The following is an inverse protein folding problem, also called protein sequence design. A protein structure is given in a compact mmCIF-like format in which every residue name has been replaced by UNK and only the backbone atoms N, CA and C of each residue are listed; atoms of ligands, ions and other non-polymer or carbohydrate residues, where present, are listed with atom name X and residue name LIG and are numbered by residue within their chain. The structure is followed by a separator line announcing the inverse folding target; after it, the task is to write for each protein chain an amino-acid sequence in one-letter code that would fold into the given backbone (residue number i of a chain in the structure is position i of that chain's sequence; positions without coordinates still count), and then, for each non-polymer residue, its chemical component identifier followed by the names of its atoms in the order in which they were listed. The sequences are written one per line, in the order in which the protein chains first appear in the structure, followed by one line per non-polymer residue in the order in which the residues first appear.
data_IF_747652730479
#
_entry.id   IF_747652730479
#
_cell.length_a   1.000
_cell.length_b   1.000
_cell.length_c   1.000
_cell.angle_alpha   90.00
_cell.angle_beta   90.00
_cell.angle_gamma   90.00
#
_symmetry.space_group_name_H-M   'P 1'
#
loop_
_entity.id
_entity.type
_entity.pdbx_description
1 polymer ?
#
# COMPACT_ATOMS: atom_id res chain seq x y z
N UNK A 1 3.27 -7.07 10.10
CA UNK A 1 4.32 -8.03 9.83
C UNK A 1 5.43 -6.56 9.83
N UNK A 2 6.13 -6.87 10.57
CA UNK A 2 7.71 -5.46 10.74
C UNK A 2 8.37 -5.29 9.92
N UNK A 3 8.49 -6.64 8.88
CA UNK A 3 9.17 -6.50 6.96
C UNK A 3 8.75 -7.77 6.33
N UNK A 4 9.38 -7.83 5.28
CA UNK A 4 8.68 -8.80 4.29
C UNK A 4 9.91 -8.54 3.18
N UNK A 5 10.29 -9.85 2.93
CA UNK A 5 11.25 -9.92 2.06
C UNK A 5 10.29 -10.66 0.61
N UNK A 6 10.93 -10.11 -0.52
CA UNK A 6 9.85 -10.98 -2.13
C UNK A 6 10.87 -10.89 -2.97
N UNK A 7 10.63 -11.61 -4.32
CA UNK A 7 11.68 -11.63 -5.11
C UNK A 7 10.83 -10.58 -6.08
N UNK A 8 12.15 -10.10 -7.38
CA UNK A 8 11.28 -8.86 -8.21
C UNK A 8 10.38 -9.74 -9.11
N UNK A 9 9.37 -9.02 -9.43
CA UNK A 9 8.41 -9.54 -10.10
C UNK A 9 7.27 -10.24 -9.38
N UNK A 10 7.09 -10.73 -8.18
CA UNK A 10 6.28 -11.40 -6.85
C UNK A 10 4.97 -10.11 -6.97
N UNK A 11 4.16 -10.50 -6.34
CA UNK A 11 3.28 -9.91 -5.77
C UNK A 11 3.11 -10.33 -4.47
N UNK A 12 2.91 -9.32 -3.81
CA UNK A 12 2.42 -8.79 -1.82
C UNK A 12 1.32 -8.29 -1.53
N UNK A 13 1.27 -8.63 -0.75
CA UNK A 13 -0.32 -8.08 0.12
C UNK A 13 0.75 -7.35 1.73
N UNK A 14 0.01 -6.82 2.02
CA UNK A 14 0.32 -5.71 2.79
C UNK A 14 -0.92 -5.79 4.05
N UNK A 15 -1.17 -6.05 4.73
CA UNK A 15 -2.74 -5.21 5.55
C UNK A 15 -2.48 -4.54 6.62
N UNK A 16 -3.36 -3.81 7.17
CA UNK A 16 -3.78 -2.95 8.24
C UNK A 16 -5.06 -3.04 8.88
N UNK A 17 -4.98 -3.69 10.51
CA UNK A 17 -6.17 -3.81 10.87
C UNK A 17 -6.19 -2.66 12.14
N UNK A 18 -7.34 -1.90 11.92
CA UNK A 18 -7.56 -0.99 12.60
C UNK A 18 -9.38 -0.10 13.20
N UNK A 19 -9.80 0.62 13.82
CA UNK A 19 -10.96 0.78 14.49
C UNK A 19 -11.70 1.81 13.05
N UNK A 20 -10.45 2.11 11.94
CA UNK A 20 -11.24 2.57 11.18
C UNK A 20 -11.53 2.43 10.20
N UNK A 21 -12.46 3.01 9.45
CA UNK A 21 -13.11 1.87 7.58
C UNK A 21 -12.30 2.60 6.74
N UNK A 22 -11.68 3.79 6.75
CA UNK A 22 -10.53 4.27 6.07
C UNK A 22 -9.01 4.12 6.08
N UNK A 23 -7.85 3.78 4.78
CA UNK A 23 -6.92 3.46 4.61
C UNK A 23 -6.52 4.55 3.94
N UNK A 24 -5.34 4.93 4.38
CA UNK A 24 -4.27 5.64 3.03
C UNK A 24 -3.15 4.76 2.90
N UNK A 25 -2.63 4.64 2.07
CA UNK A 25 -1.28 4.42 2.04
C UNK A 25 0.22 5.16 1.49
N UNK A 26 0.98 4.94 2.19
CA UNK A 26 1.93 5.79 1.98
C UNK A 26 3.55 4.91 1.95
N UNK A 27 3.99 5.27 1.00
CA UNK A 27 5.53 5.14 0.53
C UNK A 27 6.48 6.06 0.91
N UNK A 28 7.71 5.82 2.13
CA UNK A 28 8.65 6.64 2.12
C UNK A 28 9.80 5.59 1.72
N UNK A 29 10.76 5.91 0.58
CA UNK A 29 12.01 5.15 0.27
C UNK A 29 13.42 6.00 0.73
N UNK A 30 13.44 6.79 1.54
CA UNK A 30 14.46 7.69 2.41
C UNK A 30 14.00 7.65 3.69
N UNK A 31 14.52 7.32 4.57
CA UNK A 31 14.16 7.93 6.21
C UNK A 31 14.52 9.08 6.05
N UNK A 32 13.94 9.87 7.01
CA UNK A 32 13.17 11.59 6.60
C UNK A 32 12.78 11.89 5.67
N UNK A 33 12.79 11.12 4.62
CA UNK A 33 11.70 12.28 3.45
C UNK A 33 10.45 12.29 3.76
N UNK A 34 9.76 13.45 2.93
CA UNK A 34 8.58 13.12 2.51
C UNK A 34 7.51 12.00 2.68
N UNK A 35 6.96 11.31 2.92
CA UNK A 35 5.89 10.31 2.54
C UNK A 35 4.72 10.68 1.51
N UNK A 36 4.77 9.76 0.19
CA UNK A 36 4.65 10.06 -0.88
C UNK A 36 3.04 9.37 -0.68
N UNK A 37 1.69 9.50 -1.14
CA UNK A 37 0.63 8.91 -0.87
C UNK A 37 0.65 8.26 -2.14
N UNK A 38 0.59 6.42 -2.10
CA UNK A 38 -0.06 5.44 -2.92
C UNK A 38 -1.54 5.07 -3.11
N UNK A 39 -1.97 4.86 -2.23
CA UNK A 39 -3.26 4.50 -1.88
C UNK A 39 -4.26 5.59 -1.26
N UNK A 40 -5.37 6.68 -1.11
CA UNK A 40 -6.21 7.38 -0.50
C UNK A 40 -7.78 6.88 -1.08
N UNK A 41 -8.38 7.05 0.11
CA UNK A 41 -10.04 6.78 0.16
C UNK A 41 -9.64 4.89 -0.12
N UNK A 42 -9.49 4.37 0.53
CA UNK A 42 -9.47 2.84 0.30
C UNK A 42 -8.71 2.01 -0.59
N UNK A 43 -9.02 2.60 -2.02
CA UNK A 43 -8.52 1.94 -3.40
C UNK A 43 -8.18 3.26 -4.40
N UNK A 44 -8.56 4.68 -4.17
CA UNK A 44 -8.09 5.76 -4.88
C UNK A 44 -6.55 5.72 -5.03
N UNK A 45 -6.30 5.57 -6.02
CA UNK A 45 -4.37 5.70 -6.65
C UNK A 45 -4.35 6.95 -7.59
N UNK A 46 -3.67 7.55 -7.00
CA UNK A 46 -3.30 8.91 -7.78
C UNK A 46 -2.50 8.67 -8.87
N UNK A 47 -2.65 9.63 -10.18
CA UNK A 47 -2.71 9.24 -11.57
C UNK A 47 -1.14 9.15 -11.82
N UNK A 48 -0.23 9.62 -10.83
CA UNK A 48 1.19 9.55 -11.13
C UNK A 48 1.78 8.53 -10.24
N UNK A 49 0.93 7.52 -9.53
CA UNK A 49 1.58 6.27 -8.76
C UNK A 49 1.42 5.15 -9.63
N UNK A 50 2.31 4.54 -9.87
CA UNK A 50 2.28 3.04 -11.29
C UNK A 50 1.17 2.38 -10.92
N UNK A 51 0.43 2.21 -11.87
CA UNK A 51 -0.29 0.99 -11.61
C UNK A 51 -0.80 -0.59 -10.65
N UNK A 52 0.86 -0.79 -10.81
CA UNK A 52 1.09 -1.93 -9.73
C UNK A 52 0.48 -2.10 -8.52
N UNK A 53 0.38 -0.70 -7.70
CA UNK A 53 -0.38 -0.42 -6.69
C UNK A 53 -1.39 -0.64 -6.85
N UNK A 54 -2.65 -1.45 -5.68
CA UNK A 54 -3.46 -1.46 -5.81
C UNK A 54 -4.30 -1.37 -4.12
N UNK A 55 -5.15 -0.77 -3.82
CA UNK A 55 -6.06 -0.99 -2.28
C UNK A 55 -7.46 -1.49 -2.33
N UNK A 56 -7.47 -1.61 -1.28
CA UNK A 56 -9.04 -2.14 -0.68
C UNK A 56 -9.20 -2.26 0.53
N UNK A 57 -10.37 -2.16 1.17
CA UNK A 57 -10.73 -2.50 2.30
C UNK A 57 -12.07 -3.47 2.54
N UNK A 58 -12.06 -4.19 3.79
CA UNK A 58 -12.94 -4.90 4.66
C UNK A 58 -13.16 -5.08 5.62
N UNK A 59 -14.42 -4.46 6.01
CA UNK A 59 -14.87 -3.94 7.62
C UNK A 59 -13.91 -3.23 8.08
N UNK A 60 -12.45 -3.58 9.17
CA UNK A 60 -11.63 -3.18 9.91
C UNK A 60 -10.60 -3.54 9.49
N UNK A 61 -10.54 -3.86 7.81
CA UNK A 61 -9.04 -3.85 7.47
C UNK A 61 -8.76 -3.24 6.02
N UNK A 62 -7.74 -2.85 5.79
CA UNK A 62 -7.00 -2.47 4.85
C UNK A 62 -6.48 -3.32 4.09
N UNK A 63 -6.09 -3.37 2.96
CA UNK A 63 -5.10 -4.03 2.14
C UNK A 63 -4.24 -3.24 1.18
N UNK A 64 -3.32 -3.22 1.10
CA UNK A 64 -2.67 -2.84 -0.33
C UNK A 64 -2.01 -3.99 -0.68
N UNK A 65 -1.87 -4.09 -2.08
CA UNK A 65 -1.26 -5.14 -3.06
C UNK A 65 -0.26 -4.44 -4.27
N UNK A 66 0.98 -5.17 -3.98
CA UNK A 66 1.50 -4.68 -4.95
C UNK A 66 2.13 -5.51 -6.12
N UNK A 67 1.86 -5.69 -7.32
CA UNK A 67 2.07 -6.81 -8.23
C UNK A 67 3.19 -6.33 -8.99
N UNK A 68 4.34 -7.52 -9.69
CA UNK A 68 5.66 -6.65 -10.23
C UNK A 68 6.52 -6.00 -8.82
N UNK A 69 6.71 -6.77 -8.43
CA UNK A 69 7.61 -5.74 -7.16
C UNK A 69 8.88 -5.57 -7.78
N UNK A 70 9.97 -4.47 -7.64
CA UNK A 70 11.18 -4.40 -8.34
C UNK A 70 12.18 -3.81 -7.36
#
# INVERSE_FOLDING_TARGET
PSVLSVKPGDTVTITCSGLSNYYGWFQQKVPGSAPVTVIYADSNRPSNIPSRFSGSASGSTGTLTITGVQ
#
